data_IF_414513769870
#
_entry.id   IF_414513769870
#
_cell.length_a   1.000
_cell.length_b   1.000
_cell.length_c   1.000
_cell.angle_alpha   90.00
_cell.angle_beta   90.00
_cell.angle_gamma   90.00
#
_symmetry.space_group_name_H-M   'P 1'
#
loop_
_entity.id
_entity.type
_entity.pdbx_description
1 polymer ?
#
# COMPACT_ATOMS: atom_id res chain seq x y z
N UNK A 1 27.52 -5.94 -8.55
CA UNK A 1 26.67 -6.30 -7.42
C UNK A 1 25.82 -7.05 -7.52
N UNK A 2 25.84 -8.23 -6.46
CA UNK A 2 24.88 -9.34 -6.44
C UNK A 2 23.86 -8.90 -6.00
N UNK A 3 22.62 -9.06 -6.44
CA UNK A 3 21.30 -8.75 -6.06
C UNK A 3 21.50 -10.08 -4.91
N UNK A 4 21.62 -9.94 -3.39
CA UNK A 4 21.52 -10.67 -2.46
C UNK A 4 19.82 -10.83 -2.24
N UNK A 5 19.48 -12.04 -2.83
CA UNK A 5 17.52 -12.08 -2.68
C UNK A 5 17.74 -12.62 -1.25
N UNK A 6 16.28 -11.64 -0.84
CA UNK A 6 16.05 -12.01 0.98
C UNK A 6 15.95 -13.16 1.25
N UNK A 7 16.23 -13.79 2.17
CA UNK A 7 15.84 -15.15 2.48
C UNK A 7 14.45 -15.51 2.32
N UNK A 8 13.72 -16.82 2.41
CA UNK A 8 12.62 -17.24 1.99
C UNK A 8 11.26 -16.82 2.46
N UNK A 9 12.08 -17.36 3.82
CA UNK A 9 10.89 -16.96 5.11
C UNK A 9 10.51 -15.34 5.17
N UNK A 10 11.28 -14.49 5.20
CA UNK A 10 11.54 -13.12 5.42
C UNK A 10 10.61 -12.72 4.33
N UNK A 11 10.73 -13.09 2.53
CA UNK A 11 9.75 -12.49 1.66
C UNK A 11 8.30 -12.98 1.89
N UNK A 12 8.15 -14.99 2.43
CA UNK A 12 7.32 -14.98 2.82
C UNK A 12 6.28 -14.45 3.87
N UNK A 13 6.59 -13.79 5.19
CA UNK A 13 6.65 -13.10 5.96
C UNK A 13 6.11 -11.63 5.67
N UNK A 14 6.58 -10.98 4.44
CA UNK A 14 6.21 -9.98 3.81
C UNK A 14 4.82 -9.83 3.32
N UNK A 15 5.42 -10.99 2.40
CA UNK A 15 3.53 -11.21 1.60
C UNK A 15 2.57 -11.48 1.73
N UNK A 16 2.58 -12.36 3.34
CA UNK A 16 1.57 -12.49 3.67
C UNK A 16 0.39 -12.03 3.84
N UNK A 17 0.58 -10.59 4.76
CA UNK A 17 -0.88 -9.75 4.50
C UNK A 17 -1.36 -8.79 3.16
N UNK A 18 -0.55 -9.11 2.12
CA UNK A 18 -1.58 -8.59 0.73
C UNK A 18 -2.40 -10.28 0.44
N UNK A 19 -1.68 -11.41 0.77
CA UNK A 19 -2.17 -12.16 0.08
C UNK A 19 -3.50 -12.58 1.21
N UNK A 20 -3.85 -12.34 2.38
CA UNK A 20 -4.47 -12.57 2.92
C UNK A 20 -5.87 -11.59 2.40
N UNK A 21 -5.28 -10.29 2.34
CA UNK A 21 -6.34 -9.51 1.50
C UNK A 21 -6.80 -9.79 0.45
N UNK A 22 -6.19 -9.93 -0.64
CA UNK A 22 -6.23 -10.50 -2.14
C UNK A 22 -7.35 -11.70 -1.89
N UNK A 23 -6.89 -12.70 -0.71
CA UNK A 23 -7.81 -13.96 -0.60
C UNK A 23 -9.07 -13.60 -0.35
N UNK A 24 -9.46 -12.23 0.65
CA UNK A 24 -10.36 -11.87 1.22
C UNK A 24 -11.16 -11.35 0.51
N UNK A 25 -10.65 -10.34 -0.60
CA UNK A 25 -11.44 -10.07 -2.08
C UNK A 25 -11.75 -10.72 -2.73
N UNK A 26 -11.13 -12.14 -3.28
CA UNK A 26 -11.26 -13.27 -3.93
C UNK A 26 -12.95 -14.23 -3.52
N UNK A 27 -12.72 -14.06 -2.01
CA UNK A 27 -13.68 -14.94 -1.56
C UNK A 27 -15.14 -13.71 -1.59
N UNK A 28 -14.88 -12.52 -1.70
CA UNK A 28 -16.24 -11.39 -1.39
C UNK A 28 -16.50 -11.62 -3.45
N UNK A 29 -15.92 -11.93 -4.32
CA UNK A 29 -16.16 -11.79 -5.42
C UNK A 29 -16.96 -13.07 -5.57
N UNK A 30 -16.74 -14.17 -5.43
CA UNK A 30 -17.56 -15.12 -5.19
C UNK A 30 -18.68 -15.55 -4.30
N UNK A 31 -18.41 -15.25 -3.35
CA UNK A 31 -19.66 -15.40 -2.42
C UNK A 31 -19.61 -13.98 -1.07
N UNK A 32 -19.86 -12.86 -1.74
CA UNK A 32 -20.19 -11.23 -1.20
C UNK A 32 -20.64 -11.61 0.18
N UNK A 33 -21.79 -12.45 0.32
CA UNK A 33 -22.41 -12.44 1.95
C UNK A 33 -21.74 -13.80 3.05
N UNK A 34 -20.30 -14.40 2.60
CA UNK A 34 -19.81 -14.86 3.46
C UNK A 34 -19.70 -14.80 4.78
N UNK A 35 -19.36 -13.62 4.97
CA UNK A 35 -18.80 -13.26 6.27
C UNK A 35 -19.90 -12.48 6.99
N UNK A 36 -20.61 -11.37 6.16
CA UNK A 36 -21.52 -10.55 6.66
C UNK A 36 -22.04 -9.76 5.79
N UNK A 37 -23.63 -8.69 5.82
CA UNK A 37 -23.93 -8.12 4.43
C UNK A 37 -22.81 -6.70 4.35
N UNK A 38 -22.39 -6.42 5.20
CA UNK A 38 -21.62 -5.23 4.70
C UNK A 38 -19.95 -5.78 4.25
N UNK A 39 -19.80 -6.90 4.12
CA UNK A 39 -18.24 -7.25 4.07
C UNK A 39 -18.40 -6.89 2.45
N UNK A 40 -18.88 -6.49 1.67
CA UNK A 40 -18.64 -5.72 0.42
C UNK A 40 -18.01 -4.13 1.10
N UNK A 41 -19.12 -3.59 0.91
CA UNK A 41 -18.58 -2.16 1.94
C UNK A 41 -17.46 -1.87 2.55
N UNK A 42 -16.97 -3.08 3.36
CA UNK A 42 -15.79 -3.34 4.09
C UNK A 42 -14.49 -3.37 3.20
N UNK A 43 -14.91 -4.33 2.05
CA UNK A 43 -14.04 -4.27 0.89
C UNK A 43 -13.48 -3.15 0.39
N UNK A 44 -14.58 -2.36 -0.04
CA UNK A 44 -14.58 -0.91 -0.64
C UNK A 44 -13.76 0.21 0.20
N UNK A 45 -14.17 0.03 1.70
CA UNK A 45 -12.98 0.65 2.36
C UNK A 45 -11.87 0.04 2.56
N UNK A 46 -11.72 -0.72 2.74
CA UNK A 46 -10.17 -1.03 2.57
C UNK A 46 -9.50 -0.65 0.94
N UNK A 47 -9.83 -0.57 0.05
CA UNK A 47 -9.40 -0.11 -1.31
C UNK A 47 -9.48 1.60 -0.99
N UNK A 48 -9.95 2.58 -0.43
CA UNK A 48 -10.05 3.57 0.00
C UNK A 48 -8.62 4.13 1.05
N UNK A 49 -8.79 3.04 2.04
CA UNK A 49 -7.96 3.43 2.66
C UNK A 49 -6.94 3.18 2.46
N UNK A 50 -6.78 2.15 1.16
CA UNK A 50 -4.96 1.55 0.75
C UNK A 50 -4.45 2.38 -0.22
N UNK A 51 -5.97 3.59 -0.88
CA UNK A 51 -5.60 4.72 -1.79
C UNK A 51 -4.76 5.82 -0.77
N UNK A 52 -5.50 6.22 0.05
CA UNK A 52 -4.53 7.27 1.17
C UNK A 52 -3.06 6.46 1.50
N UNK A 53 -3.03 5.18 2.21
CA UNK A 53 -1.56 4.82 2.05
C UNK A 53 -0.78 4.66 0.89
N UNK A 54 -1.38 4.73 0.16
CA UNK A 54 -0.38 4.40 -0.84
C UNK A 54 0.20 6.07 -1.25
N UNK A 55 -0.69 7.18 -1.30
CA UNK A 55 0.30 8.83 -0.60
C UNK A 55 0.80 9.10 -0.13
N UNK A 56 0.66 8.52 1.50
CA UNK A 56 0.95 8.49 2.62
C UNK A 56 2.28 8.02 2.33
N UNK A 57 2.86 7.04 1.43
CA UNK A 57 3.79 6.03 1.60
C UNK A 57 5.14 6.81 0.86
N UNK A 58 4.71 7.72 -0.17
CA UNK A 58 5.80 8.79 -0.49
C UNK A 58 6.29 9.78 0.75
N UNK A 59 5.10 10.43 1.13
CA UNK A 59 5.99 11.30 2.41
C UNK A 59 6.78 10.68 3.30
N UNK A 60 6.40 9.30 3.76
CA UNK A 60 6.52 8.68 5.01
C UNK A 60 8.25 8.15 4.60
N UNK A 61 8.38 7.92 2.87
CA UNK A 61 9.61 7.39 2.45
C UNK A 61 10.99 8.82 2.61
N UNK A 62 10.06 9.68 2.12
CA UNK A 62 10.87 11.05 2.04
C UNK A 62 11.45 11.68 3.13
N UNK A 63 10.33 11.48 4.10
CA UNK A 63 10.63 12.19 6.04
C UNK A 63 11.16 11.12 6.87
N UNK A 64 10.64 9.92 7.00
CA UNK A 64 11.53 9.03 7.39
C UNK A 64 13.04 8.88 7.82
N UNK A 65 13.30 9.22 5.98
CA UNK A 65 14.56 8.71 5.85
C UNK A 65 15.45 10.05 5.33
N UNK A 66 14.92 10.85 5.59
CA UNK A 66 15.12 12.28 5.21
C UNK A 66 17.50 11.98 5.92
N UNK A 67 18.37 12.23 5.09
CA UNK A 67 19.30 12.24 6.02
C UNK A 67 19.23 13.64 6.68
N UNK A 68 20.14 13.70 7.81
CA UNK A 68 20.60 15.06 8.71
C UNK A 68 19.19 15.44 9.36
N UNK A 69 18.23 14.78 9.59
CA UNK A 69 17.32 15.41 10.06
C UNK A 69 16.98 14.84 11.76
N UNK A 70 16.61 15.22 12.37
CA UNK A 70 16.92 15.44 13.82
C UNK A 70 15.56 14.08 14.14
N UNK A 71 15.59 13.44 15.52
CA UNK A 71 14.42 12.04 15.54
C UNK A 71 13.48 12.78 15.89
N UNK A 72 13.07 14.20 16.26
CA UNK A 72 12.15 14.70 16.91
C UNK A 72 11.51 15.75 15.76
N UNK A 73 12.35 15.98 14.89
CA UNK A 73 11.37 16.40 13.62
C UNK A 73 11.01 15.62 12.41
N UNK A 74 11.69 14.14 12.64
CA UNK A 74 11.07 13.09 11.95
C UNK A 74 9.52 12.88 12.59
N UNK A 75 9.61 12.63 14.22
CA UNK A 75 8.25 12.05 14.19
C UNK A 75 7.15 12.55 14.36
N UNK A 76 7.31 14.56 14.70
CA UNK A 76 6.94 15.33 14.44
C UNK A 76 6.14 15.52 13.01
N UNK A 77 6.74 15.04 11.87
CA UNK A 77 6.49 15.10 10.56
C UNK A 77 5.43 13.86 10.37
N UNK A 78 5.59 12.78 10.37
CA UNK A 78 4.97 11.56 10.85
C UNK A 78 3.66 11.12 11.74
N UNK A 79 4.03 11.86 12.88
CA UNK A 79 3.13 12.42 13.78
C UNK A 79 1.90 13.70 13.05
N UNK A 80 1.94 14.60 12.11
CA UNK A 80 1.15 15.26 11.71
C UNK A 80 0.53 15.04 10.35
N UNK A 81 1.09 13.86 9.65
CA UNK A 81 0.82 13.24 8.28
C UNK A 81 0.17 12.16 8.94
N UNK A 82 0.30 11.70 9.90
CA UNK A 82 -0.53 10.53 10.50
C UNK A 82 -2.15 11.16 11.02
N UNK A 83 -1.83 11.95 11.77
CA UNK A 83 -2.86 12.59 11.96
C UNK A 83 -4.00 13.61 11.04
N UNK A 84 -3.54 14.02 9.64
CA UNK A 84 -4.05 14.47 8.30
C UNK A 84 -4.55 13.00 7.64
N UNK A 85 -4.19 12.15 7.46
CA UNK A 85 -4.89 11.21 6.82
C UNK A 85 -5.80 10.22 7.51
N UNK A 86 -5.99 10.71 9.04
CA UNK A 86 -6.57 10.15 10.24
C UNK A 86 -8.01 11.12 9.77
N UNK A 87 -8.11 11.87 9.37
CA UNK A 87 -9.61 13.05 9.32
C UNK A 87 -10.16 12.19 8.05
N UNK A 88 -9.42 11.76 6.77
CA UNK A 88 -10.36 11.15 5.58
C UNK A 88 -10.59 9.85 6.38
N UNK A 89 -9.82 9.01 7.18
CA UNK A 89 -10.44 7.63 7.69
C UNK A 89 -11.37 7.70 8.43
N UNK A 90 -11.65 8.94 9.39
CA UNK A 90 -12.92 9.23 9.90
C UNK A 90 -14.06 9.62 9.43
N UNK A 91 -13.48 10.68 8.26
CA UNK A 91 -14.93 10.67 7.73
C UNK A 91 -15.30 9.74 6.81
N UNK A 92 -14.74 8.47 6.19
CA UNK A 92 -15.06 7.09 5.71
C UNK A 92 -15.58 6.54 6.48
N UNK A 93 -15.00 6.33 7.98
CA UNK A 93 -16.05 5.55 9.26
C UNK A 93 -17.19 5.92 9.82
N UNK A 94 -17.32 7.32 9.88
CA UNK A 94 -18.90 7.89 9.74
C UNK A 94 -19.57 7.91 8.80
N UNK A 95 -19.08 7.77 7.48
CA UNK A 95 -20.04 7.90 6.22
C UNK A 95 -20.71 6.29 6.10
N UNK A 96 -19.63 5.31 6.24
CA UNK A 96 -20.11 4.01 6.65
C UNK A 96 -20.93 3.70 8.02
N UNK A 97 -20.42 4.36 8.77
CA UNK A 97 -21.12 4.28 10.21
C UNK A 97 -19.86 2.66 10.67
N UNK A 98 -19.38 2.72 10.60
CA UNK A 98 -18.06 1.63 10.83
C UNK A 98 -16.47 2.47 11.68
N UNK A 99 -16.21 1.94 12.40
CA UNK A 99 -14.70 2.20 13.09
C UNK A 99 -13.82 1.31 12.66
N UNK A 100 -14.15 0.49 12.18
CA UNK A 100 -12.84 -0.73 11.74
C UNK A 100 -11.93 -0.27 10.79
N UNK A 101 -12.13 0.47 9.80
CA UNK A 101 -11.19 1.31 9.11
C UNK A 101 -9.87 1.39 9.77
N UNK A 102 -9.82 1.91 11.12
CA UNK A 102 -8.84 1.60 11.36
C UNK A 102 -7.91 1.49 11.58
N UNK A 103 -8.54 -0.48 12.14
CA UNK A 103 -7.65 -1.20 11.84
C UNK A 103 -6.93 -1.63 10.79
N UNK A 104 -7.91 -1.59 9.36
CA UNK A 104 -7.93 -1.85 8.06
C UNK A 104 -6.26 -0.92 7.63
N UNK A 105 -6.67 0.24 8.06
CA UNK A 105 -5.18 1.13 8.04
C UNK A 105 -3.93 0.87 8.62
N UNK A 106 -3.94 0.02 9.83
CA UNK A 106 -2.91 -0.85 10.66
C UNK A 106 -2.68 -1.62 9.97
N UNK A 107 -3.47 -2.53 9.79
CA UNK A 107 -3.17 -3.77 8.96
C UNK A 107 -2.52 -3.30 7.60
N UNK A 108 -3.06 -2.43 6.78
CA UNK A 108 -2.18 -1.70 5.44
C UNK A 108 -0.99 -1.41 5.82
N UNK A 109 -1.28 -0.78 7.00
CA UNK A 109 0.50 -0.02 7.23
C UNK A 109 1.61 -1.09 7.92
N UNK A 110 0.90 -1.91 8.98
CA UNK A 110 1.68 -3.16 8.59
C UNK A 110 2.39 -3.80 7.47
N UNK A 111 1.44 -4.28 6.53
CA UNK A 111 1.58 -4.58 5.45
C UNK A 111 2.69 -4.22 4.45
N UNK A 112 2.82 -2.63 4.64
CA UNK A 112 3.91 -1.60 4.12
C UNK A 112 5.22 -1.81 4.92
N UNK A 113 5.09 -1.86 6.41
CA UNK A 113 6.19 -1.63 7.35
C UNK A 113 6.92 -3.08 7.30
N UNK A 114 6.51 -3.97 6.85
CA UNK A 114 7.19 -5.69 7.28
C UNK A 114 8.05 -5.63 6.23
N UNK A 115 7.79 -5.70 4.67
CA UNK A 115 8.45 -4.73 3.82
C UNK A 115 10.14 -4.25 4.07
N UNK A 116 9.68 -2.66 5.13
CA UNK A 116 10.58 -1.80 5.04
C UNK A 116 11.05 -2.20 6.03
N UNK A 117 11.21 -2.80 7.44
CA UNK A 117 12.01 -2.77 8.80
C UNK A 117 12.30 -4.18 8.81
N UNK A 118 12.86 -4.44 7.62
CA UNK A 118 13.63 -5.92 7.93
C UNK A 118 15.41 -5.79 8.29
N UNK A 119 15.39 -6.72 9.18
CA UNK A 119 16.65 -6.29 9.57
C UNK A 119 17.88 -6.67 8.82
N UNK A 120 19.13 -6.15 8.90
CA UNK A 120 20.08 -6.01 8.33
C UNK A 120 20.89 -5.18 6.98
N UNK A 121 19.77 -4.74 6.67
CA UNK A 121 19.62 -3.54 5.37
C UNK A 121 20.29 -2.37 5.85
N UNK A 122 21.15 -2.04 4.95
CA UNK A 122 21.73 -0.53 4.62
C UNK A 122 20.72 0.41 4.64
N UNK A 123 20.99 1.75 4.76
CA UNK A 123 20.21 2.70 4.91
C UNK A 123 19.59 3.23 3.28
N UNK A 124 20.16 2.98 2.62
CA UNK A 124 20.53 3.19 0.72
C UNK A 124 19.33 2.53 -0.20
N UNK A 125 20.01 0.78 0.32
CA UNK A 125 18.85 -0.13 0.45
C UNK A 125 17.34 -0.35 0.83
N UNK A 126 17.32 0.03 2.12
CA UNK A 126 15.77 0.41 2.73
C UNK A 126 15.11 2.05 2.02
N UNK A 127 15.93 2.54 2.03
CA UNK A 127 15.00 3.36 0.91
C UNK A 127 14.54 3.05 -0.42
N UNK A 128 15.81 2.09 -1.49
CA UNK A 128 15.50 1.94 -2.67
C UNK A 128 14.05 1.12 -2.16
N UNK A 129 14.37 0.03 -1.30
CA UNK A 129 13.48 -0.92 -1.55
C UNK A 129 11.84 -0.18 -1.03
N UNK A 130 11.65 0.38 -0.04
CA UNK A 130 10.68 1.50 -0.35
C UNK A 130 9.73 2.62 -1.47
N UNK A 131 10.83 2.92 -2.36
CA UNK A 131 10.69 3.63 -3.49
C UNK A 131 10.15 2.74 -4.72
N UNK A 132 10.67 1.51 -4.43
CA UNK A 132 10.20 0.19 -5.33
C UNK A 132 8.96 -0.25 -4.85
N UNK A 133 8.62 -0.59 -3.72
CA UNK A 133 7.57 -0.89 -2.97
C UNK A 133 6.47 -0.02 -3.49
N UNK A 134 6.38 1.20 -3.20
CA UNK A 134 5.94 2.64 -3.96
C UNK A 134 5.41 2.18 -5.30
N UNK A 135 6.37 2.38 -6.09
CA UNK A 135 6.48 2.35 -7.37
C UNK A 135 5.33 1.07 -8.37
N UNK A 136 5.71 0.16 -7.29
CA UNK A 136 5.18 -1.17 -8.02
C UNK A 136 3.41 -1.01 -7.65
N UNK A 137 3.44 -0.60 -6.56
CA UNK A 137 1.82 -0.32 -6.03
C UNK A 137 1.01 0.88 -6.81
N UNK A 138 2.00 2.00 -6.87
CA UNK A 138 0.92 3.18 -7.73
C UNK A 138 0.82 2.63 -9.41
N UNK A 139 1.69 1.58 -10.03
CA UNK A 139 1.61 1.02 -11.17
C UNK A 139 0.93 0.22 -10.97
N UNK A 140 0.23 -0.72 -9.91
CA UNK A 140 -0.44 -1.65 -9.71
C UNK A 140 -1.85 -1.08 -9.20
N UNK A 141 -1.68 -0.37 -8.85
CA UNK A 141 -3.33 0.60 -8.04
C UNK A 141 -3.59 2.01 -9.99
N UNK A 142 -2.92 1.85 -10.32
CA UNK A 142 -3.50 2.67 -11.49
C UNK A 142 -4.02 1.51 -12.82
N UNK A 143 -2.93 0.65 -12.26
CA UNK A 143 -3.31 -0.67 -13.81
C UNK A 143 -4.84 -1.12 -13.13
N UNK A 144 -5.29 -1.35 -11.79
CA UNK A 144 -6.73 -1.69 -11.47
C UNK A 144 -7.30 -0.98 -11.37
N UNK A 145 -7.55 -0.06 -11.44
CA UNK A 145 -8.12 1.42 -12.25
C UNK A 145 -8.60 1.16 -13.59
N UNK A 146 -7.82 0.84 -14.51
CA UNK A 146 -7.74 1.34 -15.78
C UNK A 146 -8.44 -0.06 -15.83
N UNK A 147 -7.77 -1.43 -15.28
CA UNK A 147 -8.61 -2.43 -16.03
C UNK A 147 -9.78 -2.56 -15.54
N UNK A 148 -10.29 -2.31 -14.50
CA UNK A 148 -11.36 -2.75 -14.03
C UNK A 148 -12.83 -1.66 -13.95
N UNK A 149 -12.51 -0.60 -14.78
CA UNK A 149 -12.94 0.38 -15.26
C UNK A 149 -13.68 0.53 -17.08
N UNK A 150 -12.12 -0.62 -17.69
CA UNK A 150 -12.62 -0.05 -19.38
C UNK A 150 -12.50 -1.76 -19.44
N UNK A 151 -12.28 -2.70 -18.71
CA UNK A 151 -12.79 -4.49 -18.78
C UNK A 151 -14.02 -4.77 -18.39
N UNK A 152 -14.61 -5.54 -18.75
CA UNK A 152 -15.95 -5.68 -18.58
C UNK A 152 -15.41 -6.78 -17.48
N UNK A 153 -15.74 -6.45 -16.27
CA UNK A 153 -15.90 -7.14 -14.89
C UNK A 153 -16.52 -8.22 -14.76
N UNK A 154 -16.27 -9.23 -14.83
CA UNK A 154 -17.75 -10.36 -14.07
C UNK A 154 -18.25 -10.21 -12.77
N UNK A 155 -19.73 -10.72 -12.64
CA UNK A 155 -20.13 -10.10 -11.37
C UNK A 155 -19.32 -11.75 -10.31
N UNK A 156 -19.53 -12.60 -10.61
CA UNK A 156 -19.96 -13.59 -9.81
C UNK A 156 -20.82 -13.74 -8.82
N UNK A 157 -20.35 -13.64 -7.65
CA UNK A 157 -21.78 -13.78 -6.58
C UNK A 157 -22.11 -12.39 -7.06
N UNK A 158 -22.03 -11.18 -6.99
CA UNK A 158 -22.34 -9.90 -6.80
C UNK A 158 -23.16 -9.69 -7.98
N UNK A 159 -24.16 -10.41 -7.86
CA UNK A 159 -25.08 -9.76 -8.94
C UNK A 159 -26.14 -9.02 -8.52
N UNK A 160 -27.22 -8.27 -9.11
CA UNK A 160 -27.61 -7.17 -8.81
C UNK A 160 -28.85 -7.34 -7.81
N UNK A 161 -29.20 -8.11 -7.81
CA UNK A 161 -30.24 -8.74 -6.17
C UNK A 161 -29.41 -9.05 -5.40
N UNK A 162 -28.19 -9.28 -5.34
CA UNK A 162 -27.21 -9.18 -4.22
C UNK A 162 -26.97 -7.26 -3.54
N UNK A 163 -26.28 -6.90 -4.93
CA UNK A 163 -26.27 -4.90 -4.67
C UNK A 163 -27.05 -4.89 -4.39
N UNK A 164 -28.28 -4.61 -4.36
CA UNK A 164 -29.64 -4.04 -3.51
C UNK A 164 -29.76 -4.10 -2.55
N UNK A 165 -29.49 -5.31 -1.42
CA UNK A 165 -29.21 -5.93 -0.37
C UNK A 165 -28.33 -5.42 0.36
N UNK A 166 -26.62 -4.95 -0.49
CA UNK A 166 -25.62 -4.37 0.55
C UNK A 166 -25.74 -2.67 0.93
N UNK A 167 -27.28 -2.02 0.62
CA UNK A 167 -27.46 -0.66 1.42
C UNK A 167 -25.95 0.21 1.15
N UNK A 168 -25.46 -0.35 0.40
CA UNK A 168 -23.93 0.68 -0.26
C UNK A 168 -23.92 2.38 0.36
N UNK A 169 -24.05 3.04 0.69
CA UNK A 169 -23.81 4.64 0.99
C UNK A 169 -23.53 5.49 -0.37
N UNK A 170 -23.80 6.03 -0.93
CA UNK A 170 -23.66 7.39 -1.92
C UNK A 170 -23.64 7.07 -3.28
N UNK A 171 -22.30 6.99 -4.21
CA UNK A 171 -22.85 6.97 -5.51
C UNK A 171 -21.36 6.93 -6.07
N UNK A 172 -21.51 6.19 -7.44
CA UNK A 172 -19.83 6.49 -8.67
C UNK A 172 -20.10 4.93 -8.89
N UNK A 173 -19.04 4.28 -10.14
CA UNK A 173 -18.86 2.79 -10.41
C UNK A 173 -18.83 2.29 -8.92
N UNK A 174 -18.49 2.28 -8.25
CA UNK A 174 -17.94 0.97 -7.08
C UNK A 174 -19.48 0.78 -6.51
N UNK A 175 -20.26 2.23 -6.01
CA UNK A 175 -21.50 1.83 -5.73
C UNK A 175 -22.50 0.98 -6.64
N UNK A 176 -22.23 2.03 -8.10
CA UNK A 176 -23.40 0.73 -8.75
C UNK A 176 -22.92 -0.22 -8.78
N UNK A 177 -21.70 -0.68 -9.38
CA UNK A 177 -21.60 -2.00 -9.79
C UNK A 177 -20.18 -2.48 -8.75
N UNK A 178 -20.14 -2.74 -7.72
CA UNK A 178 -19.01 -3.24 -6.44
C UNK A 178 -17.98 -4.28 -7.30
N UNK A 179 -18.29 -5.24 -8.38
CA UNK A 179 -17.27 -5.86 -8.76
C UNK A 179 -16.28 -5.82 -8.92
N UNK A 180 -16.40 -4.39 -9.89
CA UNK A 180 -15.32 -3.88 -10.29
C UNK A 180 -14.23 -3.20 -8.95
N UNK A 181 -14.43 -2.86 -7.17
CA UNK A 181 -13.11 -2.28 -6.74
C UNK A 181 -13.12 -3.57 -5.72
N UNK A 182 -13.98 -5.40 -5.71
CA UNK A 182 -13.83 -5.74 -5.55
C UNK A 182 -12.56 -6.73 -6.34
N UNK A 183 -12.71 -7.02 -7.66
CA UNK A 183 -12.10 -7.52 -8.51
C UNK A 183 -10.73 -6.80 -8.17
N UNK A 184 -10.77 -5.48 -7.93
CA UNK A 184 -9.43 -4.59 -8.29
C UNK A 184 -8.54 -5.12 -7.18
N UNK A 185 -9.28 -4.74 -5.91
CA UNK A 185 -8.57 -5.81 -4.61
C UNK A 185 -7.71 -6.90 -4.65
N UNK A 186 -8.73 -7.45 -5.49
CA UNK A 186 -7.81 -8.97 -6.11
C UNK A 186 -6.73 -8.54 -6.66
N UNK A 187 -6.82 -7.96 -7.92
CA UNK A 187 -5.94 -7.99 -8.63
C UNK A 187 -4.51 -7.53 -7.67
N UNK A 188 -4.76 -6.22 -7.18
CA UNK A 188 -3.86 -5.37 -6.07
C UNK A 188 -3.29 -6.05 -5.20
N UNK A 189 -3.49 -6.55 -4.43
CA UNK A 189 -3.25 -7.48 -3.51
C UNK A 189 -2.67 -8.34 -4.16
N UNK A 190 -2.97 -8.93 -4.85
CA UNK A 190 -2.37 -10.59 -5.86
C UNK A 190 -1.09 -10.01 -5.98
N UNK A 191 -0.90 -8.58 -6.77
CA UNK A 191 0.32 -8.19 -7.51
C UNK A 191 1.27 -8.16 -6.27
N UNK A 192 0.98 -7.06 -5.30
CA UNK A 192 2.01 -6.63 -4.29
C UNK A 192 2.35 -7.99 -3.10
N UNK A 193 1.45 -8.82 -3.36
CA UNK A 193 1.71 -10.23 -2.27
C UNK A 193 3.25 -11.30 -3.54
N UNK A 194 2.35 -11.00 -4.66
CA UNK A 194 3.60 -11.56 -5.89
C UNK A 194 4.88 -10.83 -5.98
N UNK A 195 4.96 -9.23 -6.11
CA UNK A 195 5.83 -8.73 -6.23
C UNK A 195 6.93 -8.97 -4.68
N UNK A 196 6.30 -8.93 -3.69
CA UNK A 196 6.77 -9.21 -2.43
C UNK A 196 7.79 -10.52 -2.37
N UNK A 197 7.09 -11.31 -2.89
CA UNK A 197 6.90 -12.98 -2.76
C UNK A 197 8.68 -12.98 -3.49
N UNK A 198 8.16 -12.89 -4.83
CA UNK A 198 9.08 -12.39 -5.97
C UNK A 198 10.61 -12.03 -5.40
N UNK A 199 10.53 -10.53 -4.26
CA UNK A 199 11.76 -9.80 -4.38
C UNK A 199 12.24 -8.94 -5.59
N UNK A 200 11.12 -8.42 -5.65
CA UNK A 200 10.74 -7.53 -7.01
C UNK A 200 11.52 -6.28 -6.48
N UNK A 201 12.51 -5.67 -7.13
CA UNK A 201 13.23 -4.36 -7.04
C UNK A 201 13.02 -3.68 -8.17
N UNK A 202 13.02 -2.47 -8.60
CA UNK A 202 13.14 -1.62 -9.49
C UNK A 202 13.73 -1.30 -9.47
N UNK A 203 15.19 -1.10 -10.99
CA UNK A 203 16.46 -0.38 -10.83
C UNK A 203 16.14 1.06 -10.24
N UNK A 204 17.01 1.46 -8.87
CA UNK A 204 16.81 2.78 -8.93
C UNK A 204 17.23 4.13 -10.19
N UNK A 205 16.21 4.72 -10.26
CA UNK A 205 16.46 5.91 -11.17
C UNK A 205 17.37 6.59 -10.65
N UNK A 206 18.33 7.15 -11.42
CA UNK A 206 19.67 8.22 -10.92
C UNK A 206 18.95 9.35 -10.82
N UNK A 207 18.63 9.59 -9.93
CA UNK A 207 18.01 10.92 -9.48
C UNK A 207 18.75 11.47 -9.37
N UNK A 208 19.17 12.86 -9.91
CA UNK A 208 19.98 13.94 -9.96
C UNK A 208 19.69 14.36 -8.77
N UNK A 209 20.94 14.08 -7.76
CA UNK A 209 20.75 14.26 -6.29
C UNK A 209 21.64 13.97 -5.45
N UNK A 210 21.47 12.72 -5.66
CA UNK A 210 22.32 11.32 -5.02
C UNK A 210 24.16 11.74 -5.06
N UNK A 211 24.60 12.21 -6.19
CA UNK A 211 25.81 11.99 -6.54
C UNK A 211 26.62 13.32 -5.61
N UNK A 212 25.91 14.38 -5.05
CA UNK A 212 26.13 15.75 -4.49
C UNK A 212 26.67 14.96 -2.94
N UNK A 213 26.58 14.45 -2.36
CA UNK A 213 27.21 13.36 -1.05
C UNK A 213 28.30 12.29 -1.17
N UNK A 214 28.75 11.77 -2.39
CA UNK A 214 29.41 11.26 -2.77
C UNK A 214 31.05 12.08 -3.35
N UNK A 215 31.03 13.05 -3.34
CA UNK A 215 32.14 14.09 -3.07
C UNK A 215 32.68 13.99 -1.76
N UNK A 216 34.33 13.03 -2.09
CA UNK A 216 35.11 13.07 -0.82
C UNK A 216 35.82 13.57 0.16
N UNK A 217 35.83 12.66 1.39
CA UNK A 217 36.70 13.10 2.19
C UNK A 217 37.91 14.26 1.99
N UNK A 218 37.44 15.49 2.38
CA UNK A 218 38.64 16.21 2.30
C UNK A 218 40.17 15.98 2.99
N UNK A 219 41.07 15.05 2.53
CA UNK A 219 42.65 15.24 3.13
C UNK A 219 42.75 16.57 3.36
N UNK A 220 43.28 16.32 5.04
CA UNK A 220 44.47 17.46 5.52
C UNK A 220 45.05 17.77 4.25
N UNK A 221 45.53 18.93 4.76
CA UNK A 221 46.69 19.72 4.00
C UNK A 221 47.55 20.01 4.76
N UNK A 222 48.47 19.00 4.70
CA UNK A 222 49.59 18.95 5.69
C UNK A 222 50.13 20.58 5.88
N UNK A 223 50.40 21.05 6.41
CA UNK A 223 51.21 22.48 6.63
C UNK A 223 52.55 22.25 6.63
N UNK A 224 53.49 22.40 6.01
CA UNK A 224 54.97 22.73 5.68
C UNK A 224 54.98 24.12 5.90
#
# INVERSE_FOLDING_TARGET
>A
MSTQHRPLWSRMLAALPDLASAAFFLSLWFKPLYFDEHAVANGMLIMLVEFILLHASVFLGTTAFAPNTSRSKKIKGILGFALFYLLFIAAWAISFKAWWPFLAFGWLLFAKLSAALQPGQAPIERMQRMQSGWALGAMAYLAGVFLTVFVPVPRFGITASVVSQLDLPGSGLWISKPQTVIAFGVFYFGFLALAKWRDWLLPSANLPGLKAHQTAPKQPRDTD
#
